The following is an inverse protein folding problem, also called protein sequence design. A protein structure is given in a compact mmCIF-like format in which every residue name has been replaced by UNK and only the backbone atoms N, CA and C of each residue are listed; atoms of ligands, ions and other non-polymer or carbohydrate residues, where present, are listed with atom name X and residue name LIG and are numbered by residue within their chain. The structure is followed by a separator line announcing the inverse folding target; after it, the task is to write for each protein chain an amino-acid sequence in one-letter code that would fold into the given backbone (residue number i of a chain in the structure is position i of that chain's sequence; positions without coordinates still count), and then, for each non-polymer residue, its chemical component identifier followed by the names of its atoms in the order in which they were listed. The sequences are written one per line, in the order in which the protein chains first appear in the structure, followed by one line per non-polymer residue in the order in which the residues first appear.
data_IF_431939682466
#
_entry.id   IF_431939682466
#
_cell.length_a   1.000
_cell.length_b   1.000
_cell.length_c   1.000
_cell.angle_alpha   90.00
_cell.angle_beta   90.00
_cell.angle_gamma   90.00
#
_symmetry.space_group_name_H-M   'P 1'
#
loop_
_entity.id
_entity.type
_entity.pdbx_description
1 polymer ?
#
# COMPACT_ATOMS: atom_id res chain seq x y z
N UNK A 1 15.26 26.47 16.20
CA UNK A 1 14.85 27.78 15.94
C UNK A 1 13.93 27.59 15.12
N UNK A 2 12.65 28.60 15.66
CA UNK A 2 11.90 28.61 14.73
C UNK A 2 11.77 29.73 13.28
N UNK A 3 11.11 28.41 12.43
CA UNK A 3 11.87 29.41 10.44
C UNK A 3 11.09 30.42 10.92
N UNK A 4 11.63 31.41 11.26
CA UNK A 4 11.08 32.79 10.90
C UNK A 4 10.56 33.00 9.28
N UNK A 5 10.17 32.07 8.36
CA UNK A 5 9.68 32.73 7.13
C UNK A 5 8.62 31.76 6.78
N UNK A 6 7.95 31.29 7.85
CA UNK A 6 6.67 30.80 7.69
C UNK A 6 5.19 31.64 7.37
N UNK A 7 5.26 31.91 6.42
CA UNK A 7 3.99 32.65 5.94
C UNK A 7 2.36 31.09 5.86
N UNK A 8 1.34 31.51 6.88
CA UNK A 8 0.22 30.49 6.37
C UNK A 8 -0.93 30.77 5.52
N UNK A 9 -1.09 30.42 4.64
CA UNK A 9 -2.28 30.20 4.05
C UNK A 9 -3.58 30.16 4.59
N UNK A 10 -4.39 31.67 4.02
CA UNK A 10 -5.72 31.33 4.58
C UNK A 10 -6.20 29.90 4.35
N UNK A 11 -6.08 29.13 3.10
CA UNK A 11 -6.62 27.90 2.76
C UNK A 11 -6.24 27.04 3.93
N UNK A 12 -4.89 27.17 4.35
CA UNK A 12 -4.64 25.62 5.28
C UNK A 12 -5.24 26.21 6.40
N UNK A 13 -5.26 27.38 6.68
CA UNK A 13 -5.99 27.91 8.20
C UNK A 13 -7.28 27.07 8.48
N UNK A 14 -8.02 27.44 7.47
CA UNK A 14 -9.47 27.06 7.35
C UNK A 14 -9.56 25.25 7.51
N UNK A 15 -8.53 24.72 6.82
CA UNK A 15 -8.39 23.00 6.62
C UNK A 15 -8.02 22.60 8.07
N UNK A 16 -7.11 23.39 9.13
CA UNK A 16 -6.87 23.17 10.73
C UNK A 16 -7.57 23.50 11.39
N UNK A 17 -8.64 24.53 10.97
CA UNK A 17 -9.99 24.96 12.01
C UNK A 17 -10.88 23.71 11.58
N UNK A 18 -11.13 23.50 10.45
CA UNK A 18 -12.40 22.34 10.14
C UNK A 18 -11.73 20.90 10.76
N UNK A 19 -9.99 20.68 10.93
CA UNK A 19 -9.73 19.30 11.81
C UNK A 19 -10.17 19.26 13.30
N UNK A 20 -9.68 20.78 13.28
CA UNK A 20 -10.06 20.87 14.94
C UNK A 20 -11.76 20.80 15.27
N UNK A 21 -12.44 21.18 14.29
CA UNK A 21 -13.79 21.12 14.80
C UNK A 21 -14.54 19.69 14.74
N UNK A 22 -13.80 18.57 14.01
CA UNK A 22 -14.27 17.58 13.29
C UNK A 22 -13.39 16.50 15.10
N UNK A 23 -12.43 16.74 15.55
CA UNK A 23 -12.04 16.07 17.19
C UNK A 23 -13.09 16.21 18.42
N UNK A 24 -13.60 18.00 18.12
CA UNK A 24 -14.27 17.91 19.55
C UNK A 24 -15.83 17.48 19.40
N UNK A 25 -16.63 17.28 17.43
CA UNK A 25 -18.00 17.18 17.64
C UNK A 25 -17.77 15.90 16.54
N UNK A 26 -18.25 14.83 17.93
CA UNK A 26 -18.59 13.41 16.99
C UNK A 26 -19.14 13.49 16.08
N UNK A 27 -20.41 14.13 15.78
CA UNK A 27 -21.59 13.97 14.62
C UNK A 27 -19.90 14.70 13.11
N UNK A 28 -18.90 15.40 13.22
CA UNK A 28 -18.16 16.15 12.57
C UNK A 28 -17.04 14.99 11.94
N UNK A 29 -17.18 13.76 12.91
CA UNK A 29 -15.65 12.49 12.29
C UNK A 29 -15.58 12.40 11.28
N UNK A 30 -16.36 12.65 10.35
CA UNK A 30 -16.03 12.19 8.59
C UNK A 30 -15.80 13.37 8.08
N UNK A 31 -15.67 14.26 8.51
CA UNK A 31 -15.21 15.96 8.25
C UNK A 31 -13.54 15.42 7.84
N UNK A 32 -12.92 14.57 8.95
CA UNK A 32 -11.39 14.19 9.14
C UNK A 32 -11.06 13.76 7.67
N UNK A 33 -11.78 12.96 7.66
CA UNK A 33 -11.72 11.72 6.11
C UNK A 33 -11.50 12.41 5.43
N UNK A 34 -12.77 13.71 4.66
CA UNK A 34 -12.97 14.46 3.97
C UNK A 34 -11.66 15.15 3.24
N UNK A 35 -11.22 15.72 4.64
CA UNK A 35 -10.05 16.39 4.74
C UNK A 35 -8.67 15.61 4.16
N UNK A 36 -8.74 14.39 4.91
CA UNK A 36 -7.78 13.76 4.28
C UNK A 36 -7.66 12.98 2.60
N UNK A 37 -8.85 13.04 2.30
CA UNK A 37 -9.15 12.09 1.25
C UNK A 37 -9.36 13.67 -0.04
N UNK A 38 -9.59 14.93 0.27
CA UNK A 38 -8.88 16.00 -0.59
C UNK A 38 -7.88 16.91 -0.87
N UNK A 39 -7.14 16.82 0.78
CA UNK A 39 -6.04 17.78 1.15
C UNK A 39 -4.49 16.69 0.06
N UNK A 40 -3.83 17.78 -0.71
CA UNK A 40 -2.80 17.33 -0.89
C UNK A 40 -1.60 16.71 -0.07
N UNK A 41 -1.07 15.41 -0.55
CA UNK A 41 -0.16 15.03 0.39
C UNK A 41 1.05 15.35 0.46
N UNK A 42 1.56 15.96 -0.40
CA UNK A 42 2.82 17.09 -0.80
C UNK A 42 2.33 18.08 0.12
N UNK A 43 1.21 18.86 1.04
CA UNK A 43 1.21 19.83 1.73
C UNK A 43 0.86 19.04 3.26
N UNK A 44 0.82 18.15 3.54
CA UNK A 44 0.63 17.32 4.77
C UNK A 44 1.39 18.67 6.16
N UNK A 45 2.72 18.56 5.39
CA UNK A 45 4.09 18.93 6.33
C UNK A 45 3.65 20.75 6.63
N UNK A 46 3.20 21.15 6.06
CA UNK A 46 2.37 22.35 5.62
C UNK A 46 1.60 22.44 6.89
N UNK A 47 0.30 21.59 6.59
CA UNK A 47 -0.77 21.55 7.76
C UNK A 47 -0.33 21.37 9.19
N UNK A 48 0.37 20.32 9.26
CA UNK A 48 0.89 19.89 10.37
C UNK A 48 1.44 21.10 11.08
N UNK A 49 3.02 21.78 10.78
CA UNK A 49 3.11 23.03 11.16
C UNK A 49 2.30 23.84 11.74
N UNK A 50 1.67 24.37 10.53
CA UNK A 50 0.04 25.47 10.80
C UNK A 50 -0.38 24.96 11.99
N UNK A 51 -0.98 23.82 11.91
CA UNK A 51 -1.83 23.19 13.15
C UNK A 51 -0.85 23.44 14.16
N UNK A 52 0.68 23.05 14.61
CA UNK A 52 1.24 23.37 16.06
C UNK A 52 1.20 24.36 15.90
N UNK A 53 1.32 25.86 15.47
CA UNK A 53 1.51 27.18 14.89
C UNK A 53 0.23 27.87 15.71
N UNK A 54 -0.90 27.37 15.18
CA UNK A 54 -2.57 27.71 15.58
C UNK A 54 -2.57 27.41 17.16
N UNK A 55 -2.85 25.83 16.88
CA UNK A 55 -2.97 25.26 18.61
C UNK A 55 -2.40 25.02 19.73
N UNK A 56 -1.27 25.56 19.09
CA UNK A 56 0.18 24.93 20.65
C UNK A 56 0.75 23.77 20.46
N UNK A 57 -0.22 22.89 19.87
CA UNK A 57 -0.14 21.31 19.77
C UNK A 57 0.18 20.57 18.86
N UNK A 58 1.09 19.35 18.39
CA UNK A 58 1.45 18.67 17.56
C UNK A 58 0.18 17.97 17.60
N UNK A 59 -0.21 17.91 15.58
CA UNK A 59 -1.35 17.65 15.47
C UNK A 59 -1.58 15.42 16.25
N UNK A 60 -0.35 15.22 15.92
CA UNK A 60 -0.50 13.77 16.25
C UNK A 60 -1.26 13.50 17.82
N UNK A 61 -0.38 14.45 18.82
CA UNK A 61 -0.99 14.34 20.27
C UNK A 61 -2.53 14.94 20.28
N UNK A 62 -3.23 15.78 19.70
CA UNK A 62 -4.00 16.28 19.48
C UNK A 62 -5.14 15.20 18.88
N UNK A 63 -4.86 14.32 18.01
CA UNK A 63 -5.89 13.53 17.32
C UNK A 63 -5.91 12.33 18.30
N UNK A 64 -4.89 11.99 19.04
CA UNK A 64 -4.64 10.64 20.03
C UNK A 64 -6.04 11.19 21.31
N UNK A 65 -6.09 12.63 21.26
CA UNK A 65 -6.58 12.83 22.98
C UNK A 65 -7.46 13.03 22.32
N UNK A 66 -8.69 13.23 21.21
CA UNK A 66 -9.80 13.34 20.84
C UNK A 66 -10.39 12.10 19.53
N UNK A 67 -9.33 11.12 19.83
CA UNK A 67 -9.93 9.88 18.67
C UNK A 67 -9.71 8.79 19.64
N UNK A 68 -10.34 7.46 18.94
CA UNK A 68 -9.89 6.16 19.69
C UNK A 68 -9.82 4.96 18.82
N UNK A 69 -9.42 3.88 18.81
CA UNK A 69 -9.85 2.42 18.70
C UNK A 69 -9.08 2.71 17.12
N UNK A 70 -9.70 2.02 16.07
CA UNK A 70 -9.31 1.86 14.68
C UNK A 70 -9.35 2.90 13.61
N UNK A 71 -10.86 4.06 14.60
CA UNK A 71 -10.48 5.27 13.69
C UNK A 71 -9.41 6.02 13.99
N UNK A 72 -9.07 6.28 15.33
CA UNK A 72 -7.88 6.92 15.72
C UNK A 72 -6.38 6.46 14.85
N UNK A 73 -6.46 5.27 15.09
CA UNK A 73 -5.25 5.10 14.30
C UNK A 73 -5.23 4.64 12.96
N UNK A 74 -6.46 4.64 11.67
CA UNK A 74 -6.85 5.31 10.34
C UNK A 74 -6.42 6.85 10.49
N UNK A 75 -7.02 7.36 11.07
CA UNK A 75 -6.75 8.97 10.79
C UNK A 75 -5.35 9.58 10.84
N UNK A 76 -4.85 8.80 12.26
CA UNK A 76 -3.16 8.84 12.29
C UNK A 76 -2.31 8.74 10.88
N UNK A 77 -2.73 7.48 10.35
CA UNK A 77 -1.80 6.96 9.17
C UNK A 77 -2.37 8.42 8.00
N UNK A 78 -3.42 8.40 8.08
CA UNK A 78 -3.80 9.38 6.88
C UNK A 78 -3.39 10.61 6.78
N UNK A 79 -2.96 11.17 7.56
CA UNK A 79 -2.56 12.55 8.18
C UNK A 79 -0.87 12.52 8.51
N UNK A 80 -0.40 11.51 8.17
CA UNK A 80 1.19 11.21 7.90
C UNK A 80 2.05 11.63 6.38
N UNK A 81 2.72 12.49 6.09
CA UNK A 81 3.65 11.77 4.54
C UNK A 81 3.68 10.82 4.18
N UNK A 82 3.66 10.05 3.34
CA UNK A 82 3.46 8.81 2.81
C UNK A 82 4.82 8.18 2.99
N UNK A 83 6.01 8.74 2.66
CA UNK A 83 7.37 8.29 2.67
C UNK A 83 7.64 7.79 4.27
N UNK A 84 7.32 9.06 5.06
CA UNK A 84 7.33 8.72 6.59
C UNK A 84 6.10 7.23 7.11
N UNK A 85 4.97 7.74 6.61
CA UNK A 85 4.01 6.28 6.92
C UNK A 85 4.57 4.99 6.66
N UNK A 86 5.49 4.90 5.44
CA UNK A 86 5.98 3.68 4.94
C UNK A 86 6.89 3.42 6.04
N UNK A 87 7.94 4.27 6.19
CA UNK A 87 9.27 3.90 7.71
C UNK A 87 8.56 3.49 8.77
N UNK A 88 7.77 4.44 9.12
CA UNK A 88 6.93 3.97 10.74
C UNK A 88 6.43 2.67 10.87
N UNK A 89 5.38 2.53 9.52
CA UNK A 89 5.13 0.86 9.65
C UNK A 89 6.34 -0.59 9.37
N UNK A 90 7.40 0.32 8.93
CA UNK A 90 8.47 -1.08 8.96
C UNK A 90 8.85 -0.78 10.45
N UNK A 91 9.46 0.14 10.56
CA UNK A 91 10.08 0.50 12.40
C UNK A 91 9.40 -0.20 12.88
N UNK A 92 8.01 0.14 13.24
CA UNK A 92 7.07 -0.82 14.07
C UNK A 92 6.81 -2.49 13.70
N UNK A 93 6.99 -2.86 12.52
CA UNK A 93 6.96 -4.11 12.51
C UNK A 93 8.12 -5.08 12.95
N UNK A 94 9.45 -3.99 12.70
CA UNK A 94 11.03 -4.99 13.03
C UNK A 94 11.46 -4.37 14.07
N UNK A 95 10.59 -3.78 14.93
CA UNK A 95 11.04 -3.09 16.62
C UNK A 95 10.60 -3.84 18.06
N UNK A 96 11.11 -4.44 18.26
CA UNK A 96 10.43 -5.29 19.76
C UNK A 96 10.99 -7.00 20.09
N UNK A 97 9.85 -7.59 20.17
CA UNK A 97 10.72 -8.78 20.49
C UNK A 97 9.21 -9.51 19.40
N UNK A 98 10.44 -10.03 18.63
CA UNK A 98 9.58 -10.78 17.31
C UNK A 98 9.06 -9.76 16.64
N UNK A 99 8.82 -9.90 14.70
CA UNK A 99 8.49 -9.38 13.55
C UNK A 99 7.22 -9.48 13.57
N UNK A 100 6.34 -8.58 12.61
CA UNK A 100 5.39 -8.76 12.22
C UNK A 100 5.28 -8.48 10.67
N UNK A 101 5.58 -9.69 10.67
CA UNK A 101 5.67 -10.14 8.90
C UNK A 101 4.64 -9.86 7.90
N UNK A 102 3.35 -9.74 8.31
CA UNK A 102 2.19 -9.73 7.55
C UNK A 102 2.44 -8.22 7.26
N UNK A 103 2.70 -7.34 8.03
CA UNK A 103 3.01 -5.97 7.94
C UNK A 103 4.29 -5.87 6.96
N UNK A 104 5.32 -6.41 7.11
CA UNK A 104 6.44 -6.59 5.80
C UNK A 104 6.01 -7.12 4.71
N UNK A 105 5.55 -7.49 4.78
CA UNK A 105 4.55 -7.95 3.31
C UNK A 105 3.64 -6.96 2.59
N UNK A 106 3.05 -6.49 3.53
CA UNK A 106 2.01 -5.52 2.88
C UNK A 106 2.47 -4.61 2.50
N UNK A 107 3.70 -3.48 3.57
CA UNK A 107 4.44 -2.47 2.66
C UNK A 107 4.95 -2.82 1.77
N UNK A 108 5.99 -3.80 1.92
CA UNK A 108 7.27 -3.51 1.21
C UNK A 108 6.72 -4.37 -0.59
N UNK A 109 6.14 -5.29 -0.48
CA UNK A 109 5.27 -6.01 -1.44
C UNK A 109 4.29 -4.71 -2.52
N UNK A 110 3.83 -4.00 -2.01
CA UNK A 110 2.76 -2.94 -2.50
C UNK A 110 3.32 -1.37 -2.81
N UNK A 111 4.77 -1.24 -2.67
CA UNK A 111 5.15 0.01 -3.00
C UNK A 111 5.84 0.04 -4.45
N UNK A 112 5.89 1.46 -5.12
CA UNK A 112 6.49 1.51 -6.34
C UNK A 112 8.23 1.25 -6.28
N UNK A 113 9.20 0.88 -7.39
CA UNK A 113 10.42 1.00 -7.25
C UNK A 113 11.01 2.06 -6.53
N UNK A 114 10.25 3.72 -7.28
CA UNK A 114 11.16 4.87 -6.63
C UNK A 114 10.48 5.18 -5.07
N UNK A 115 9.25 4.72 -4.66
CA UNK A 115 9.19 5.06 -3.18
C UNK A 115 10.17 4.25 -2.29
N UNK A 116 11.03 2.75 -2.76
CA UNK A 116 11.47 2.27 -2.20
C UNK A 116 12.75 2.91 -1.82
N UNK A 117 13.34 3.31 -3.22
CA UNK A 117 14.25 4.40 -3.21
C UNK A 117 13.91 5.49 -1.86
N UNK A 118 13.31 6.10 -1.95
CA UNK A 118 12.78 6.63 -0.78
C UNK A 118 13.17 6.81 0.35
N UNK A 119 12.59 5.60 0.76
CA UNK A 119 12.45 4.98 1.92
C UNK A 119 13.41 4.83 2.40
N UNK A 120 14.23 4.27 1.32
CA UNK A 120 15.93 3.76 2.03
C UNK A 120 16.69 4.68 2.29
N UNK A 121 16.92 5.91 1.74
CA UNK A 121 17.34 7.60 2.44
C UNK A 121 16.87 7.71 3.85
N UNK A 122 14.76 8.16 3.74
CA UNK A 122 14.36 8.31 5.08
C UNK A 122 14.27 7.35 6.23
N UNK A 123 14.32 6.44 5.95
CA UNK A 123 14.70 5.45 7.32
C UNK A 123 15.75 5.59 7.75
N UNK A 124 17.18 6.10 7.09
CA UNK A 124 18.62 5.89 7.29
C UNK A 124 18.47 7.56 8.49
N UNK A 125 17.98 8.47 7.80
CA UNK A 125 17.56 10.12 8.36
C UNK A 125 16.97 9.64 9.69
N UNK A 126 16.27 8.65 9.61
CA UNK A 126 14.69 8.70 10.68
C UNK A 126 15.34 8.09 12.09
N UNK A 127 15.89 6.83 11.77
CA UNK A 127 16.68 5.70 12.24
C UNK A 127 17.83 5.98 12.42
N UNK A 128 18.90 5.82 11.90
CA UNK A 128 20.37 5.51 11.83
C UNK A 128 20.75 4.47 11.34
N UNK A 129 19.54 3.98 10.75
CA UNK A 129 19.70 2.58 10.54
C UNK A 129 19.53 2.34 8.61
N UNK A 130 20.53 0.68 8.42
CA UNK A 130 19.87 0.72 7.18
C UNK A 130 18.75 0.11 6.66
N UNK A 131 17.43 0.33 5.91
CA UNK A 131 16.48 -0.53 5.72
C UNK A 131 16.54 -1.82 5.46
N UNK A 132 17.52 -2.40 4.79
CA UNK A 132 17.94 -3.76 3.51
C UNK A 132 18.25 -4.56 4.88
N UNK A 133 19.11 -3.69 5.79
CA UNK A 133 20.22 -4.57 7.21
C UNK A 133 18.74 -4.93 8.30
N UNK A 134 18.08 -4.13 8.37
CA UNK A 134 17.24 -4.14 9.57
C UNK A 134 16.06 -5.22 9.19
N UNK A 135 15.25 -5.25 7.99
CA UNK A 135 14.52 -5.87 7.45
C UNK A 135 15.25 -7.56 7.28
N UNK A 136 16.82 -7.42 6.70
CA UNK A 136 17.21 -8.94 6.78
C UNK A 136 17.44 -9.42 7.78
N UNK A 137 17.68 -8.79 9.08
CA UNK A 137 18.38 -9.08 10.73
C UNK A 137 16.95 -9.74 10.91
N UNK A 138 15.77 -9.10 10.52
CA UNK A 138 14.50 -9.38 10.97
C UNK A 138 13.76 -10.89 10.90
N UNK A 139 13.76 -10.71 9.51
CA UNK A 139 12.78 -11.87 8.59
C UNK A 139 13.83 -13.04 8.16
N UNK A 140 15.18 -12.99 8.66
CA UNK A 140 15.88 -13.69 8.16
C UNK A 140 15.68 -14.48 6.71
N UNK A 141 16.57 -15.36 6.23
CA UNK A 141 16.26 -16.01 5.16
C UNK A 141 16.05 -17.95 4.66
N UNK A 142 15.09 -17.66 5.70
CA UNK A 142 14.56 -18.79 5.89
C UNK A 142 13.42 -19.57 4.69
N UNK A 143 12.28 -18.60 5.21
CA UNK A 143 11.36 -18.19 4.12
C UNK A 143 11.41 -17.76 2.62
N UNK A 144 9.99 -18.04 2.00
CA UNK A 144 10.29 -17.76 -0.18
C UNK A 144 9.51 -16.21 0.73
N UNK A 145 8.73 -15.86 1.53
CA UNK A 145 8.51 -14.55 1.78
C UNK A 145 9.26 -13.18 2.05
N UNK A 146 10.01 -14.20 3.14
CA UNK A 146 11.63 -13.06 3.81
C UNK A 146 12.72 -13.21 2.80
N UNK A 147 12.71 -13.81 1.62
CA UNK A 147 13.40 -13.68 0.45
C UNK A 147 13.23 -12.30 -0.34
N UNK A 148 11.88 -12.44 -0.68
CA UNK A 148 10.79 -11.93 -1.32
C UNK A 148 10.96 -10.23 -0.67
N UNK A 149 10.61 -10.23 0.37
CA UNK A 149 11.27 -8.70 0.71
C UNK A 149 12.15 -8.19 1.16
N UNK A 150 13.29 -9.28 1.33
CA UNK A 150 14.58 -8.86 1.39
C UNK A 150 14.76 -8.10 0.15
N UNK A 151 14.88 -8.49 -1.18
CA UNK A 151 15.03 -8.70 -2.42
C UNK A 151 13.96 -7.08 -2.87
N UNK A 152 13.16 -7.11 -2.27
CA UNK A 152 12.56 -5.85 -2.62
C UNK A 152 12.76 -4.74 -2.02
N UNK A 153 13.48 -4.46 0.03
CA UNK A 153 14.09 -3.92 0.19
C UNK A 153 15.27 -3.25 0.26
N UNK A 154 16.09 -4.30 -1.04
CA UNK A 154 17.84 -4.17 -1.22
C UNK A 154 17.87 -3.84 -2.61
N UNK A 155 17.10 -4.56 -3.46
CA UNK A 155 17.10 -4.07 -5.10
C UNK A 155 16.49 -3.12 -5.50
N UNK A 156 16.55 -3.00 -6.79
CA UNK A 156 15.63 -2.27 -7.88
C UNK A 156 15.11 -2.94 -8.69
N UNK A 157 13.82 -2.53 -9.38
CA UNK A 157 13.41 -3.07 -10.57
C UNK A 157 13.81 -2.19 -11.91
N UNK A 158 14.08 -3.17 -12.85
CA UNK A 158 14.81 -2.91 -13.68
C UNK A 158 13.98 -3.25 -14.74
N UNK A 159 13.86 -2.60 -16.37
CA UNK A 159 13.34 -3.15 -17.56
C UNK A 159 14.05 -4.57 -18.13
N UNK A 160 13.27 -5.33 -18.65
CA UNK A 160 14.06 -6.42 -19.01
C UNK A 160 13.70 -6.54 -20.44
N UNK A 161 14.94 -7.68 -21.65
CA UNK A 161 14.52 -7.74 -22.49
C UNK A 161 13.20 -8.76 -23.07
N UNK A 162 13.42 -9.12 -23.89
CA UNK A 162 12.18 -9.88 -24.48
C UNK A 162 12.70 -11.01 -24.30
N UNK A 163 14.06 -11.84 -24.73
CA UNK A 163 14.40 -12.66 -25.01
C UNK A 163 14.70 -13.64 -22.58
N UNK A 164 14.69 -12.40 -22.10
CA UNK A 164 14.92 -12.81 -20.86
C UNK A 164 13.52 -13.05 -20.21
N UNK A 165 12.69 -12.51 -20.43
CA UNK A 165 11.34 -12.70 -20.31
C UNK A 165 11.02 -13.96 -20.74
N UNK A 166 10.93 -14.49 -22.03
CA UNK A 166 10.88 -16.02 -22.75
C UNK A 166 11.64 -16.98 -21.54
N UNK A 167 12.71 -16.68 -21.42
CA UNK A 167 13.70 -17.35 -20.26
C UNK A 167 12.74 -18.07 -19.05
N UNK A 168 12.47 -17.11 -18.57
CA UNK A 168 11.64 -16.68 -17.42
C UNK A 168 11.08 -17.09 -17.19
N UNK A 169 10.04 -16.92 -18.39
CA UNK A 169 8.85 -17.83 -18.93
C UNK A 169 8.41 -19.52 -18.12
N UNK A 170 9.52 -19.57 -19.30
CA UNK A 170 10.12 -21.40 -19.05
C UNK A 170 10.48 -22.02 -17.61
N UNK A 171 11.31 -21.28 -17.28
CA UNK A 171 11.77 -21.78 -15.72
C UNK A 171 10.58 -21.49 -14.71
N UNK A 172 9.64 -20.49 -14.95
CA UNK A 172 8.64 -20.20 -13.97
C UNK A 172 7.66 -21.64 -14.26
N UNK A 173 7.43 -21.78 -15.32
CA UNK A 173 6.26 -22.90 -15.90
C UNK A 173 6.72 -24.27 -15.44
N UNK A 174 8.03 -24.54 -15.76
CA UNK A 174 8.90 -25.93 -14.68
C UNK A 174 8.71 -26.20 -13.63
N UNK A 175 8.97 -24.51 -12.78
CA UNK A 175 8.98 -24.93 -11.34
C UNK A 175 7.56 -25.45 -11.05
N UNK A 176 6.37 -24.75 -11.72
CA UNK A 176 4.87 -24.84 -11.19
C UNK A 176 4.64 -26.61 -11.61
N UNK A 177 4.87 -27.24 -12.25
CA UNK A 177 5.05 -28.31 -12.93
C UNK A 177 5.45 -29.40 -11.63
N UNK A 178 6.71 -29.29 -11.51
CA UNK A 178 7.50 -30.13 -10.44
C UNK A 178 6.90 -30.03 -9.20
N UNK A 179 6.28 -29.17 -8.89
CA UNK A 179 5.59 -29.13 -7.48
C UNK A 179 7.00 -28.77 -6.08
N UNK A 180 6.56 -27.98 -5.48
CA UNK A 180 7.75 -27.84 -4.48
C UNK A 180 9.06 -27.04 -5.09
N UNK A 181 9.37 -25.86 -4.45
CA UNK A 181 10.32 -24.72 -5.03
C UNK A 181 11.75 -25.40 -4.38
N UNK A 182 12.31 -25.86 -6.06
CA UNK A 182 13.77 -26.08 -5.29
C UNK A 182 14.36 -25.11 -5.27
N UNK A 183 15.84 -25.28 -5.05
CA UNK A 183 16.62 -24.45 -4.11
C UNK A 183 16.96 -24.01 -5.63
N UNK A 184 17.37 -24.36 -6.98
CA UNK A 184 17.98 -23.70 -8.22
C UNK A 184 16.74 -22.27 -8.57
N UNK A 185 15.23 -22.82 -8.52
CA UNK A 185 14.22 -22.15 -8.64
C UNK A 185 13.98 -21.16 -7.88
N UNK A 186 14.68 -21.34 -6.41
CA UNK A 186 14.11 -19.56 -5.42
C UNK A 186 14.28 -18.68 -6.75
N UNK A 187 16.15 -18.41 -7.21
CA UNK A 187 16.60 -17.53 -7.57
C UNK A 187 15.20 -16.53 -8.53
N UNK A 188 14.76 -17.60 -9.79
CA UNK A 188 13.48 -17.39 -10.64
C UNK A 188 12.87 -16.87 -9.82
N UNK A 189 11.91 -17.14 -8.99
CA UNK A 189 10.59 -16.54 -8.01
C UNK A 189 10.97 -15.68 -7.88
N UNK A 190 12.36 -14.83 -6.99
CA UNK A 190 12.45 -14.20 -6.41
C UNK A 190 12.85 -12.85 -7.46
N UNK A 191 13.83 -13.12 -8.85
CA UNK A 191 13.99 -12.09 -9.44
C UNK A 191 12.46 -11.60 -10.38
N UNK A 192 11.37 -12.19 -10.49
CA UNK A 192 10.57 -12.11 -11.33
C UNK A 192 9.52 -11.04 -10.71
N UNK A 193 9.68 -11.25 -9.06
CA UNK A 193 8.58 -10.50 -8.41
C UNK A 193 9.41 -9.52 -7.45
N UNK A 194 10.73 -9.40 -7.46
CA UNK A 194 11.28 -8.44 -6.70
C UNK A 194 12.03 -7.82 -7.75
N UNK A 195 12.20 -8.28 -8.89
CA UNK A 195 13.28 -6.81 -9.98
C UNK A 195 12.64 -6.26 -11.07
N UNK A 196 11.36 -7.30 -11.57
CA UNK A 196 10.80 -6.57 -12.92
C UNK A 196 10.14 -5.48 -12.30
N UNK A 197 10.14 -4.61 -13.39
CA UNK A 197 9.12 -3.28 -13.69
C UNK A 197 7.36 -3.79 -13.82
N UNK A 198 6.62 -3.21 -13.62
CA UNK A 198 5.40 -3.80 -14.10
C UNK A 198 4.97 -3.93 -15.08
N UNK A 199 5.51 -3.56 -16.06
CA UNK A 199 5.14 -3.16 -17.71
C UNK A 199 5.58 -4.87 -18.15
N UNK A 200 7.07 -5.11 -17.59
CA UNK A 200 7.30 -6.71 -17.85
C UNK A 200 7.02 -7.78 -17.40
N UNK A 201 6.55 -7.25 -16.18
CA UNK A 201 5.72 -8.44 -15.44
C UNK A 201 4.36 -8.84 -15.94
N UNK A 202 3.61 -7.82 -16.75
CA UNK A 202 2.33 -7.65 -17.29
C UNK A 202 2.57 -8.39 -18.60
N UNK A 203 3.88 -8.05 -19.45
CA UNK A 203 4.28 -8.62 -20.81
C UNK A 203 4.41 -10.52 -20.30
N UNK A 204 5.40 -10.58 -19.45
CA UNK A 204 5.30 -11.74 -18.76
C UNK A 204 3.77 -12.87 -19.13
N UNK A 205 3.33 -12.06 -17.94
CA UNK A 205 1.61 -12.65 -17.75
C UNK A 205 0.74 -12.89 -18.61
N UNK A 206 1.19 -11.94 -19.39
CA UNK A 206 0.03 -12.49 -21.37
C UNK A 206 0.75 -13.37 -21.63
N UNK A 207 2.28 -13.32 -22.12
CA UNK A 207 3.08 -14.55 -22.77
C UNK A 207 2.78 -15.95 -22.08
N UNK A 208 2.65 -15.91 -20.63
CA UNK A 208 2.10 -17.07 -20.21
C UNK A 208 0.85 -17.85 -20.33
N UNK A 209 0.06 -16.60 -20.34
CA UNK A 209 -1.23 -17.24 -20.88
C UNK A 209 -1.59 -17.49 -22.00
N UNK A 210 -1.03 -16.88 -22.87
CA UNK A 210 -0.79 -17.77 -24.66
C UNK A 210 -0.02 -18.56 -24.80
N UNK A 211 0.77 -18.85 -24.19
CA UNK A 211 2.02 -19.74 -24.34
C UNK A 211 1.31 -21.28 -23.71
N UNK A 212 0.35 -21.16 -22.84
CA UNK A 212 -0.05 -21.84 -22.00
C UNK A 212 -1.59 -22.14 -21.64
N UNK A 213 -1.87 -22.21 -23.13
CA UNK A 213 -3.41 -22.81 -23.56
C UNK A 213 -4.81 -21.48 -22.13
N UNK A 214 -3.98 -20.26 -21.60
CA UNK A 214 -4.99 -19.50 -21.04
C UNK A 214 -5.26 -19.79 -20.00
N UNK A 215 -4.35 -21.01 -18.94
CA UNK A 215 -3.39 -21.13 -17.86
C UNK A 215 -2.90 -19.73 -17.29
N UNK A 216 -3.44 -19.26 -16.00
CA UNK A 216 -2.76 -17.93 -15.06
C UNK A 216 -1.54 -18.30 -14.34
N UNK A 217 -0.70 -17.73 -14.44
CA UNK A 217 0.26 -17.40 -13.60
C UNK A 217 0.23 -17.14 -12.12
N UNK A 218 -1.00 -16.39 -12.05
CA UNK A 218 -1.59 -16.33 -10.45
C UNK A 218 -2.26 -17.92 -9.81
N UNK A 219 -2.64 -18.37 -10.47
CA UNK A 219 -3.28 -19.52 -10.20
C UNK A 219 -2.00 -20.52 -10.04
N UNK A 220 -0.99 -20.93 -10.72
CA UNK A 220 0.77 -21.21 -10.63
C UNK A 220 1.31 -20.69 -9.13
N UNK A 221 1.01 -19.32 -8.46
CA UNK A 221 1.39 -18.99 -7.59
C UNK A 221 0.61 -19.97 -6.15
N UNK A 222 -0.62 -19.98 -7.23
CA UNK A 222 -1.31 -20.80 -5.91
C UNK A 222 -1.06 -22.49 -5.36
N UNK A 223 -1.18 -22.90 -6.44
CA UNK A 223 -0.30 -24.35 -6.27
C UNK A 223 0.62 -24.53 -5.90
N UNK A 224 1.52 -23.14 -6.28
CA UNK A 224 3.22 -23.70 -5.65
C UNK A 224 3.44 -23.20 -4.18
N UNK A 225 2.86 -22.41 -3.44
CA UNK A 225 3.47 -21.98 -2.05
C UNK A 225 2.18 -22.12 -1.51
N UNK A 226 2.30 -21.83 0.34
CA UNK A 226 1.21 -21.90 0.89
C UNK A 226 1.49 -21.14 2.32
N UNK A 227 0.66 -20.53 3.11
CA UNK A 227 0.51 -19.83 3.60
C UNK A 227 0.83 -18.55 3.70
N UNK A 228 1.96 -17.83 4.81
CA UNK A 228 2.51 -16.59 4.03
C UNK A 228 3.39 -16.49 2.75
N UNK A 229 3.58 -17.40 2.99
CA UNK A 229 4.66 -17.66 1.13
C UNK A 229 3.41 -17.66 -0.04
N UNK A 230 2.55 -18.32 0.29
CA UNK A 230 1.26 -18.01 -0.79
C UNK A 230 0.45 -16.81 -1.01
N UNK A 231 0.32 -16.12 0.40
CA UNK A 231 -0.14 -14.99 0.41
C UNK A 231 0.80 -13.28 -0.33
N UNK A 232 2.23 -13.69 0.37
CA UNK A 232 3.52 -12.70 -0.33
C UNK A 232 3.56 -13.35 -1.96
N UNK A 233 3.64 -13.66 -2.44
CA UNK A 233 3.32 -14.33 -3.92
C UNK A 233 2.39 -13.31 -4.84
N UNK A 234 0.92 -13.95 -4.02
CA UNK A 234 -0.31 -13.38 -4.79
C UNK A 234 -0.01 -11.79 -4.33
N UNK A 235 -0.37 -11.45 -3.44
CA UNK A 235 0.07 -10.03 -2.68
C UNK A 235 1.20 -9.19 -4.23
N UNK A 236 2.03 -9.71 -4.40
CA UNK A 236 3.25 -9.50 -4.88
C UNK A 236 2.95 -9.24 -7.14
N UNK A 237 2.46 -10.65 -7.22
CA UNK A 237 1.50 -10.72 -8.48
C UNK A 237 0.80 -9.95 -8.62
N UNK A 238 -0.48 -9.30 -7.98
CA UNK A 238 -1.61 -8.54 -8.40
C UNK A 238 -1.01 -7.08 -7.96
N UNK A 239 0.09 -6.62 -7.39
CA UNK A 239 0.63 -5.47 -7.36
C UNK A 239 1.26 -4.78 -8.41
N UNK A 240 2.26 -6.03 -8.78
CA UNK A 240 2.97 -5.96 -10.56
C UNK A 240 1.92 -5.99 -11.88
N UNK A 241 1.19 -6.48 -11.29
CA UNK A 241 -0.33 -6.77 -12.52
C UNK A 241 -1.06 -5.60 -12.42
N UNK A 242 -1.79 -4.85 -11.22
CA UNK A 242 -2.85 -4.04 -11.04
C UNK A 242 -2.68 -3.64 -9.76
N UNK A 243 -1.91 -2.35 -9.11
CA UNK A 243 -2.30 -1.65 -7.63
C UNK A 243 -3.72 -1.96 -7.02
N UNK A 244 -4.81 -2.06 -7.86
CA UNK A 244 -5.81 -1.94 -7.44
C UNK A 244 -6.62 -3.51 -6.71
N UNK A 245 -5.78 -4.14 -7.72
CA UNK A 245 -6.01 -5.64 -7.54
C UNK A 245 -5.54 -6.38 -6.13
N UNK A 246 -4.46 -5.58 -5.66
CA UNK A 246 -3.47 -6.18 -4.61
C UNK A 246 -4.34 -5.38 -3.44
N UNK A 247 -4.74 -4.39 -3.71
CA UNK A 247 -5.57 -3.54 -2.51
C UNK A 247 -6.81 -4.68 -2.45
N UNK A 248 -7.84 -4.78 -3.43
CA UNK A 248 -8.96 -5.77 -3.53
C UNK A 248 -8.50 -6.96 -2.85
N UNK A 249 -7.51 -7.54 -2.94
CA UNK A 249 -6.61 -9.04 -2.45
C UNK A 249 -6.64 -9.05 -0.95
N UNK A 250 -5.57 -7.92 -0.62
CA UNK A 250 -5.52 -7.44 0.80
C UNK A 250 -6.83 -7.08 1.49
N UNK A 251 -7.92 -6.61 1.49
CA UNK A 251 -8.96 -5.74 1.96
C UNK A 251 -10.00 -7.45 2.14
N UNK A 252 -9.72 -8.12 1.13
CA UNK A 252 -10.65 -9.43 0.93
C UNK A 252 -9.88 -10.01 2.19
N UNK A 253 -8.84 -10.52 2.22
CA UNK A 253 -7.53 -11.17 3.57
C UNK A 253 -8.11 -10.05 4.71
N UNK A 254 -8.15 -8.77 4.84
CA UNK A 254 -8.75 -8.03 5.98
C UNK A 254 -10.01 -8.72 6.65
N UNK A 255 -10.92 -8.87 6.03
CA UNK A 255 -12.42 -9.85 6.34
C UNK A 255 -12.84 -10.77 6.74
N UNK A 256 -11.32 -11.97 6.32
CA UNK A 256 -11.10 -13.49 6.21
C UNK A 256 -11.10 -13.82 7.83
N UNK A 257 -12.36 -14.51 8.08
CA UNK A 257 -12.05 -14.99 9.46
C UNK A 257 -13.34 -14.87 10.38
N UNK A 258 -13.09 -15.21 11.56
CA UNK A 258 -14.25 -14.39 12.61
C UNK A 258 -13.85 -12.92 12.88
N UNK A 259 -14.03 -11.97 12.66
CA UNK A 259 -13.47 -10.42 12.63
C UNK A 259 -13.11 -10.19 11.49
N UNK A 260 -12.75 -8.91 11.84
CA UNK A 260 -11.55 -7.87 10.94
C UNK A 260 -10.19 -7.99 11.47
N UNK A 261 -9.58 -8.07 10.50
CA UNK A 261 -8.16 -7.66 10.65
C UNK A 261 -7.94 -5.59 10.39
N UNK A 262 -8.13 -4.79 11.45
CA UNK A 262 -8.41 -3.46 11.18
C UNK A 262 -7.19 -2.65 11.27
N UNK A 263 -6.25 -3.28 11.69
CA UNK A 263 -4.33 -3.19 11.59
C UNK A 263 -3.88 -3.16 9.88
N UNK A 264 -4.31 -4.25 8.94
CA UNK A 264 -4.30 -4.35 7.51
C UNK A 264 -5.53 -3.35 7.21
N UNK A 265 -6.35 -3.50 7.16
CA UNK A 265 -7.39 -2.64 6.72
C UNK A 265 -6.99 -0.77 6.93
N UNK A 266 -6.90 -0.84 8.11
CA UNK A 266 -5.98 1.03 8.35
C UNK A 266 -4.66 1.12 7.40
N UNK A 267 -4.24 -0.15 7.36
CA UNK A 267 -2.71 0.12 6.34
C UNK A 267 -2.88 0.39 5.33
N UNK A 268 -3.32 -0.73 4.48
CA UNK A 268 -3.93 -0.75 2.55
C UNK A 268 -4.78 0.11 2.45
N UNK A 269 -5.92 0.40 3.16
CA UNK A 269 -6.21 1.74 2.88
C UNK A 269 -5.54 3.59 3.06
N UNK A 270 -4.80 3.32 4.05
CA UNK A 270 -4.06 4.54 4.04
C UNK A 270 -3.08 4.89 2.93
N UNK A 271 -2.43 3.31 2.82
CA UNK A 271 -1.37 3.67 1.60
C UNK A 271 -1.82 3.68 -0.03
N UNK A 272 -3.26 3.37 0.03
CA UNK A 272 -3.43 3.16 -1.81
C UNK A 272 -4.45 3.61 -1.87
N UNK A 273 -5.80 4.08 -0.70
CA UNK A 273 -6.80 4.80 -1.12
C UNK A 273 -7.45 6.35 -2.27
N UNK A 274 -5.65 6.59 -2.54
CA UNK A 274 -5.48 7.93 -3.79
C UNK A 274 -5.53 7.43 -5.09
N UNK A 275 -4.70 6.68 -5.04
CA UNK A 275 -4.02 5.72 -6.32
C UNK A 275 -5.27 4.76 -6.70
N UNK A 276 -5.85 3.65 -6.03
CA UNK A 276 -6.36 2.37 -6.44
C UNK A 276 -8.34 2.66 -6.62
N UNK A 277 -8.76 3.77 -7.62
CA UNK A 277 -10.01 4.00 -7.71
C UNK A 277 -10.36 2.64 -8.45
N UNK A 278 -9.97 2.10 -8.88
CA UNK A 278 -10.47 0.68 -9.33
C UNK A 278 -10.58 -0.13 -8.33
N UNK A 279 -10.03 -0.72 -7.17
CA UNK A 279 -10.95 -1.22 -5.89
C UNK A 279 -12.16 -2.01 -5.72
N UNK A 280 -12.56 -1.17 -5.54
CA UNK A 280 -14.35 -1.35 -5.59
C UNK A 280 -14.54 -2.34 -6.65
N UNK A 281 -14.58 -1.91 -7.55
CA UNK A 281 -14.55 -2.21 -9.59
C UNK A 281 -14.06 -4.12 -8.84
N UNK A 282 -12.62 -4.14 -8.96
CA UNK A 282 -12.02 -5.65 -8.98
C UNK A 282 -12.32 -6.09 -7.46
N UNK A 283 -12.57 -5.48 -6.34
CA UNK A 283 -13.43 -6.28 -5.42
C UNK A 283 -14.45 -7.64 -5.84
N UNK A 284 -16.00 -6.39 -6.19
CA UNK A 284 -16.49 -6.60 -7.18
C UNK A 284 -16.76 -8.23 -7.67
N UNK A 285 -15.66 -7.45 -8.87
CA UNK A 285 -15.49 -8.65 -9.97
C UNK A 285 -14.86 -9.93 -9.64
N UNK A 286 -14.27 -9.61 -8.53
CA UNK A 286 -13.19 -10.93 -7.97
C UNK A 286 -14.30 -12.08 -6.84
N UNK A 287 -14.86 -11.28 -6.20
CA UNK A 287 -15.10 -11.66 -4.83
C UNK A 287 -16.25 -12.01 -5.12
N UNK A 288 -17.60 -11.44 -6.06
CA UNK A 288 -18.97 -11.29 -6.00
C UNK A 288 -19.86 -10.23 -5.28
N UNK A 289 -19.32 -9.69 -4.05
CA UNK A 289 -20.19 -8.47 -3.24
C UNK A 289 -19.04 -7.68 -3.33
N UNK A 290 -19.89 -6.46 -3.36
CA UNK A 290 -19.67 -5.09 -3.33
C UNK A 290 -18.65 -5.28 -2.01
N UNK A 291 -17.79 -4.35 -2.60
CA UNK A 291 -17.02 -3.87 -1.43
C UNK A 291 -17.62 -3.10 0.34
N UNK A 292 -18.59 -2.17 -0.51
CA UNK A 292 -18.93 -1.55 0.69
C UNK A 292 -20.51 -2.52 1.33
N UNK A 293 -21.02 -3.03 0.63
CA UNK A 293 -21.96 -4.08 1.40
C UNK A 293 -20.87 -5.02 2.58
N UNK A 294 -19.53 -5.31 2.03
CA UNK A 294 -18.92 -5.99 3.08
C UNK A 294 -18.39 -5.52 4.49
N UNK A 295 -18.20 -4.21 3.43
CA UNK A 295 -17.92 -3.26 5.04
C UNK A 295 -18.99 -2.77 6.04
N UNK A 296 -20.17 -2.57 5.35
CA UNK A 296 -20.88 -2.62 6.19
C UNK A 296 -21.61 -3.58 7.05
N UNK A 297 -21.09 -4.65 7.08
CA UNK A 297 -21.32 -5.83 7.50
C UNK A 297 -20.21 -6.18 8.99
N UNK A 298 -18.99 -5.76 8.02
CA UNK A 298 -17.89 -6.47 9.53
C UNK A 298 -17.69 -4.87 9.86
N UNK A 299 -18.02 -4.34 9.73
CA UNK A 299 -17.20 -2.70 10.21
C UNK A 299 -18.97 -1.74 10.62
N UNK A 300 -18.74 -1.35 12.02
CA UNK A 300 -19.13 -0.46 12.81
C UNK A 300 -19.19 1.03 12.54
N UNK A 301 -20.32 1.62 12.91
CA UNK A 301 -20.57 3.34 13.43
C UNK A 301 -19.45 3.87 11.92
N UNK A 302 -18.55 4.81 13.07
CA UNK A 302 -17.97 5.86 12.00
C UNK A 302 -16.52 5.29 11.70
N UNK A 303 -16.05 4.09 11.55
CA UNK A 303 -15.12 3.51 10.78
C UNK A 303 -15.41 3.28 9.98
N UNK A 304 -16.73 2.38 9.53
CA UNK A 304 -17.14 1.58 8.83
C UNK A 304 -17.09 2.57 7.68
N UNK A 305 -17.98 3.49 7.86
CA UNK A 305 -18.12 5.00 6.81
C UNK A 305 -16.99 5.25 6.35
N UNK A 306 -15.76 5.39 7.49
CA UNK A 306 -14.65 6.19 6.57
C UNK A 306 -13.63 5.15 6.06
N UNK A 307 -13.86 3.96 5.56
CA UNK A 307 -13.59 3.16 5.01
C UNK A 307 -13.79 3.15 3.78
N UNK A 308 -15.36 3.17 3.90
CA UNK A 308 -16.09 3.23 2.75
C UNK A 308 -15.83 4.80 2.10
N UNK A 309 -16.00 5.77 2.55
CA UNK A 309 -15.65 6.96 1.90
C UNK A 309 -14.38 7.38 1.07
N UNK A 310 -13.41 6.73 1.95
CA UNK A 310 -11.75 6.86 1.46
C UNK A 310 -11.65 6.12 -0.01
N UNK A 311 -12.60 5.04 -0.40
CA UNK A 311 -12.64 3.94 -1.19
C UNK A 311 -13.40 4.70 -2.39
N UNK A 312 -14.39 5.38 -2.31
CA UNK A 312 -14.94 6.21 -3.30
C UNK A 312 -14.15 7.41 -4.17
N UNK A 313 -14.52 7.00 -5.26
CA UNK A 313 -13.81 8.21 -6.30
C UNK A 313 -13.82 9.49 -6.06
N UNK A 314 -12.24 10.43 -5.74
CA UNK A 314 -12.63 11.74 -5.76
C UNK A 314 -13.62 12.57 -6.62
N UNK A 315 -14.58 12.82 -6.28
CA UNK A 315 -15.70 13.60 -7.10
C UNK A 315 -15.09 15.08 -7.07
N UNK A 316 -14.54 15.75 -6.70
CA UNK A 316 -13.74 17.30 -7.13
C UNK A 316 -12.19 17.57 -6.89
N UNK A 317 -11.62 17.52 -7.38
CA UNK A 317 -9.93 18.17 -7.16
C UNK A 317 -10.48 19.87 -5.97
N UNK A 318 -10.13 20.33 -5.01
CA UNK A 318 -10.43 21.15 -4.29
C UNK A 318 -9.29 22.28 -4.39
N UNK A 319 -8.36 21.64 -5.65
CA UNK A 319 -7.59 23.05 -6.28
C UNK A 319 -7.81 22.20 -8.11
N UNK A 320 -7.63 23.68 -8.71
CA UNK A 320 -7.18 23.23 -10.24
C UNK A 320 -6.20 22.64 -10.54
N UNK A 321 -6.53 21.76 -11.97
CA UNK A 321 -5.02 20.93 -12.43
C UNK A 321 -4.60 21.73 -13.42
N UNK A 322 -4.05 22.89 -12.87
CA UNK A 322 -3.25 23.79 -13.86
C UNK A 322 -1.73 23.67 -13.41
N UNK A 323 -1.41 22.63 -12.47
CA UNK A 323 0.10 22.44 -12.33
C UNK A 323 0.58 21.34 -12.57
N UNK A 324 -0.71 20.08 -13.31
CA UNK A 324 0.05 19.34 -13.29
C UNK A 324 0.19 18.68 -14.89
N UNK A 325 0.58 19.13 -15.63
CA UNK A 325 1.39 18.83 -17.31
C UNK A 325 2.13 18.38 -17.26
N UNK A 326 2.21 16.54 -17.83
CA UNK A 326 2.78 15.70 -18.40
C UNK A 326 2.22 14.39 -17.61
N UNK A 327 1.57 13.86 -18.63
CA UNK A 327 1.19 12.32 -18.89
C UNK A 327 -0.19 12.06 -19.13
N UNK A 328 0.09 11.65 -20.71
CA UNK A 328 -1.40 11.50 -20.96
C UNK A 328 -2.04 9.46 -20.27
N UNK A 329 -2.59 9.87 -19.41
CA UNK A 329 -3.69 8.52 -19.45
C UNK A 329 -4.95 8.30 -20.40
N UNK A 330 -4.66 7.58 -21.31
CA UNK A 330 -6.23 6.63 -22.24
C UNK A 330 -6.29 5.73 -20.63
N UNK A 331 -7.87 5.80 -20.55
CA UNK A 331 -8.21 4.63 -20.40
C UNK A 331 -8.38 3.87 -20.99
N UNK A 332 -7.64 2.97 -20.49
CA UNK A 332 -7.67 1.38 -21.65
C UNK A 332 -8.78 0.60 -21.67
N UNK A 333 -9.94 0.33 -22.26
CA UNK A 333 -10.71 -0.75 -22.12
C UNK A 333 -10.09 -1.80 -22.53
N UNK A 334 -10.34 -2.83 -21.38
CA UNK A 334 -10.44 -3.97 -21.27
C UNK A 334 -11.31 -4.61 -22.41
N UNK A 335 -10.91 -5.02 -23.69
CA UNK A 335 -11.43 -6.47 -24.49
C UNK A 335 -10.79 -7.20 -23.74
N UNK A 336 -12.06 -8.21 -23.51
CA UNK A 336 -11.22 -9.90 -23.44
C UNK A 336 -10.49 -10.48 -23.50
#
# INVERSE_FOLDING_TARGET
MADKNFQMSTGVAAVVQKVVEACQDESKRLDLIEVAKNYPPNQLRNMQRTFQAITGTFLDAFLKKHLSKDFETLVLMLYKPRAQLLCELIRGATKGAGTDEKCLVDVLLTIEAHEVREIRQLYYQLYNDSLGDVVRKDCGNKYMWAKLVNAVATGDRIPRETHELEEDLVLVRKAIETKGVKKDEVSTWIRIFATYTRADFRQLHRMYAVKYNGESLRAGVEDEFQGLDEYAFKLAHDFLYDPCCAAAFSMNVAFAGSGNDSDRLNRITAMHFRECKGCKYYYKKVYGQAFDERCTTELKGVYGEAIKLLWEPVTVPLLSMEDCQGGEHRPMTLEL
#
